data_IF_218241362318
#
_entry.id   IF_218241362318
#
_cell.length_a   1.000
_cell.length_b   1.000
_cell.length_c   1.000
_cell.angle_alpha   90.00
_cell.angle_beta   90.00
_cell.angle_gamma   90.00
#
_symmetry.space_group_name_H-M   'P 1'
#
loop_
_entity.id
_entity.type
_entity.pdbx_description
1 polymer ?
#
# COMPACT_ATOMS: atom_id res chain seq x y z
N UNK A 1 -40.80 40.75 6.53
CA UNK A 1 -40.61 40.77 4.99
C UNK A 1 -39.14 40.91 5.61
N UNK A 2 -38.60 40.28 4.22
CA UNK A 2 -36.86 39.91 3.67
C UNK A 2 -36.06 39.57 5.29
N UNK A 3 -35.31 38.74 5.12
CA UNK A 3 -34.85 37.84 4.27
C UNK A 3 -33.09 38.28 4.31
N UNK A 4 -32.25 38.24 4.94
CA UNK A 4 -30.92 37.98 4.75
C UNK A 4 -30.41 36.23 4.58
N UNK A 5 -30.27 36.19 2.97
CA UNK A 5 -29.55 34.66 2.86
C UNK A 5 -28.28 35.13 2.27
N UNK A 6 -27.45 34.48 1.93
CA UNK A 6 -26.41 34.54 0.94
C UNK A 6 -25.10 34.69 1.84
N UNK A 7 -23.98 33.58 2.31
CA UNK A 7 -22.65 33.42 2.63
C UNK A 7 -22.21 32.27 3.20
N UNK A 8 -22.29 30.84 2.14
CA UNK A 8 -22.27 29.83 2.76
C UNK A 8 -21.65 28.92 1.96
N UNK A 9 -21.96 29.42 0.70
CA UNK A 9 -22.14 28.44 -0.50
C UNK A 9 -20.18 28.25 -1.26
N UNK A 10 -19.48 29.39 -0.80
CA UNK A 10 -18.15 29.08 -2.02
C UNK A 10 -16.80 28.58 -1.45
N UNK A 11 -16.84 28.46 -0.26
CA UNK A 11 -15.73 27.64 0.49
C UNK A 11 -15.85 26.34 0.50
N UNK A 12 -16.85 25.69 0.25
CA UNK A 12 -16.88 24.06 0.25
C UNK A 12 -16.06 23.46 -1.34
N UNK A 13 -16.06 24.53 -2.28
CA UNK A 13 -15.85 24.14 -3.43
C UNK A 13 -13.55 23.65 -3.77
N UNK A 14 -13.35 24.58 -3.21
CA UNK A 14 -12.07 24.84 -3.10
C UNK A 14 -10.72 23.90 -2.22
N UNK A 15 -11.71 23.16 -0.93
CA UNK A 15 -11.07 22.23 -0.43
C UNK A 15 -11.36 20.83 -0.90
N UNK A 16 -12.57 20.67 -1.47
CA UNK A 16 -12.99 19.31 -2.42
C UNK A 16 -11.88 18.99 -3.61
N UNK A 17 -11.76 20.02 -4.38
CA UNK A 17 -10.93 20.09 -5.57
C UNK A 17 -9.67 19.98 -5.47
N UNK A 18 -8.67 20.58 -4.18
CA UNK A 18 -7.52 19.93 -3.52
C UNK A 18 -6.92 19.02 -3.31
N UNK A 19 -8.18 18.29 -2.57
CA UNK A 19 -8.50 16.70 -1.92
C UNK A 19 -8.60 15.91 -3.20
N UNK A 20 -9.22 16.10 -4.34
CA UNK A 20 -8.75 15.07 -5.47
C UNK A 20 -7.82 15.10 -6.23
N UNK A 21 -7.09 15.95 -6.28
CA UNK A 21 -6.38 16.64 -7.34
C UNK A 21 -4.86 15.77 -6.79
N UNK A 22 -4.27 15.90 -5.78
CA UNK A 22 -3.50 15.14 -5.06
C UNK A 22 -3.41 13.46 -4.85
N UNK A 23 -4.81 13.23 -5.02
CA UNK A 23 -5.20 11.84 -5.50
C UNK A 23 -4.87 11.31 -6.11
N UNK A 24 -4.85 12.11 -7.86
CA UNK A 24 -4.71 11.42 -8.95
C UNK A 24 -3.30 11.70 -9.05
N UNK A 25 -2.60 12.01 -8.64
CA UNK A 25 -1.18 12.81 -8.44
C UNK A 25 -0.53 11.25 -7.71
N UNK A 26 -1.29 11.27 -6.58
CA UNK A 26 -0.81 9.89 -5.73
C UNK A 26 -0.75 8.68 -6.35
N UNK A 27 -1.88 8.31 -7.66
CA UNK A 27 -1.99 7.95 -7.96
C UNK A 27 -0.78 7.27 -9.45
N UNK A 28 -0.73 8.61 -10.55
CA UNK A 28 0.01 8.06 -10.97
C UNK A 28 1.09 8.25 -10.33
N UNK A 29 2.07 8.61 -9.51
CA UNK A 29 3.56 8.25 -9.07
C UNK A 29 3.29 7.00 -8.43
N UNK A 30 2.04 6.65 -8.41
CA UNK A 30 2.20 5.20 -7.54
C UNK A 30 2.54 4.38 -8.56
N UNK A 31 1.70 4.30 -9.82
CA UNK A 31 2.11 3.55 -10.78
C UNK A 31 3.44 3.67 -11.41
N UNK A 32 4.08 5.30 -11.91
CA UNK A 32 4.92 5.24 -12.22
C UNK A 32 6.20 4.62 -11.55
N UNK A 33 5.88 4.76 -10.20
CA UNK A 33 6.97 4.50 -9.34
C UNK A 33 6.96 2.83 -9.54
N UNK A 34 6.00 1.89 -9.46
CA UNK A 34 5.78 0.43 -9.62
C UNK A 34 6.65 -0.01 -10.93
N UNK A 35 6.02 0.97 -11.93
CA UNK A 35 6.71 0.33 -13.82
C UNK A 35 8.20 0.76 -13.55
N UNK A 36 8.75 1.79 -12.66
CA UNK A 36 10.08 2.10 -12.68
C UNK A 36 10.57 1.43 -11.79
N UNK A 37 10.47 0.62 -11.43
CA UNK A 37 10.82 -0.73 -9.95
C UNK A 37 11.11 -1.84 -10.59
N UNK A 38 10.06 -2.51 -11.64
CA UNK A 38 10.40 -3.52 -11.94
C UNK A 38 11.02 -3.16 -13.69
N UNK A 39 11.23 -2.22 -13.92
CA UNK A 39 11.60 -2.11 -15.08
C UNK A 39 12.59 -2.94 -15.30
N UNK A 40 13.36 -3.31 -16.23
CA UNK A 40 14.76 -4.24 -16.91
C UNK A 40 16.13 -3.41 -16.37
N UNK A 41 16.58 -2.04 -16.14
CA UNK A 41 17.04 -1.43 -15.68
C UNK A 41 17.44 -1.92 -14.34
N UNK A 42 16.11 -1.23 -13.36
CA UNK A 42 16.25 -1.50 -11.81
C UNK A 42 16.91 -2.80 -11.59
N UNK A 43 15.94 -3.87 -12.28
CA UNK A 43 16.49 -5.53 -12.18
C UNK A 43 17.76 -5.87 -12.45
N UNK A 44 18.74 -5.39 -13.92
CA UNK A 44 20.04 -5.63 -14.15
C UNK A 44 20.70 -5.02 -13.15
N UNK A 45 20.08 -3.81 -12.48
CA UNK A 45 21.56 -3.06 -11.38
C UNK A 45 21.06 -3.88 -9.97
N UNK A 46 20.31 -4.78 -10.02
CA UNK A 46 19.93 -6.00 -8.80
C UNK A 46 20.63 -6.57 -9.14
N UNK A 47 20.43 -7.41 -10.14
CA UNK A 47 21.38 -8.91 -10.74
C UNK A 47 22.91 -8.71 -10.37
N UNK A 48 23.84 -7.09 -10.82
CA UNK A 48 25.02 -6.90 -10.66
C UNK A 48 25.94 -6.83 -9.05
N UNK A 49 24.26 -5.94 -8.25
CA UNK A 49 24.53 -5.99 -6.90
C UNK A 49 24.68 -7.52 -6.56
N UNK A 50 24.09 -8.12 -6.66
CA UNK A 50 24.03 -9.89 -6.21
C UNK A 50 25.51 -10.63 -6.59
N UNK A 51 25.35 -10.85 -7.71
CA UNK A 51 27.11 -11.11 -8.27
C UNK A 51 28.19 -10.27 -7.62
N UNK A 52 27.91 -9.26 -6.90
CA UNK A 52 28.86 -8.76 -6.12
C UNK A 52 28.91 -9.15 -4.34
N UNK A 53 27.73 -9.80 -3.86
CA UNK A 53 27.44 -10.31 -2.91
C UNK A 53 26.98 -9.23 -2.03
N UNK A 54 25.67 -8.46 -2.39
CA UNK A 54 25.49 -7.56 -2.06
C UNK A 54 24.06 -7.53 -1.64
N UNK A 55 23.54 -8.42 -1.42
CA UNK A 55 22.56 -9.22 -0.72
C UNK A 55 21.21 -8.39 -0.59
N UNK A 56 21.12 -6.88 -0.34
CA UNK A 56 20.20 -6.05 -0.76
C UNK A 56 19.36 -5.38 -1.38
N UNK A 57 19.82 -5.35 -3.28
CA UNK A 57 19.65 -4.65 -3.58
C UNK A 57 17.92 -5.14 -3.78
N UNK A 58 17.38 -6.02 -3.80
CA UNK A 58 16.14 -6.51 -4.00
C UNK A 58 15.31 -6.67 -2.95
N UNK A 59 15.61 -6.61 -1.76
CA UNK A 59 14.83 -6.58 -1.07
C UNK A 59 14.67 -4.74 -0.74
N UNK A 60 15.05 -3.64 -1.42
CA UNK A 60 14.67 -2.30 -1.14
C UNK A 60 14.14 -2.05 -2.40
N UNK A 61 14.35 -3.09 -3.40
CA UNK A 61 13.55 -3.32 -4.98
C UNK A 61 11.84 -3.20 -4.49
N UNK A 62 11.57 -4.36 -3.50
CA UNK A 62 10.32 -4.98 -2.89
C UNK A 62 9.42 -4.03 -2.02
N UNK A 63 10.58 -3.45 -1.06
CA UNK A 63 10.06 -2.59 -0.09
C UNK A 63 9.55 -1.10 -1.07
N UNK A 64 10.58 -0.94 -2.08
CA UNK A 64 10.05 0.19 -2.98
C UNK A 64 9.06 0.03 -4.04
N UNK A 65 8.51 -1.03 -4.29
CA UNK A 65 7.05 -1.95 -4.97
C UNK A 65 5.97 -1.99 -3.66
N UNK A 66 6.31 -2.14 -2.25
CA UNK A 66 5.17 -1.94 -1.48
C UNK A 66 4.91 -0.93 -1.01
N UNK A 67 5.75 0.24 -1.24
CA UNK A 67 5.42 1.55 -0.59
C UNK A 67 4.75 2.08 -1.39
N UNK A 68 5.08 1.96 -3.24
CA UNK A 68 4.26 2.77 -4.24
C UNK A 68 3.38 2.40 -3.95
N UNK A 69 2.49 0.94 -4.17
CA UNK A 69 1.02 0.31 -3.98
C UNK A 69 0.53 0.79 -2.70
N UNK A 70 1.20 0.82 -1.80
CA UNK A 70 0.70 1.41 -0.12
C UNK A 70 0.38 2.94 -0.62
N UNK A 71 1.21 3.87 -1.29
CA UNK A 71 0.61 5.38 -1.54
C UNK A 71 -0.83 5.12 -2.60
N UNK A 72 -0.61 3.90 -4.06
CA UNK A 72 -2.35 4.03 -4.39
C UNK A 72 -3.37 3.43 -3.50
N UNK A 73 -2.85 2.72 -2.45
CA UNK A 73 -3.86 2.22 -1.77
C UNK A 73 -4.67 3.40 -1.03
N UNK A 74 -3.71 4.36 0.21
CA UNK A 74 -4.29 5.40 0.12
C UNK A 74 -4.88 6.46 -0.56
N UNK A 75 -4.49 6.47 -1.58
CA UNK A 75 -5.21 7.07 -2.81
C UNK A 75 -6.73 6.55 -3.60
N UNK A 76 -6.82 5.40 -3.12
CA UNK A 76 -7.98 4.95 -3.33
C UNK A 76 -8.34 4.66 -2.48
N UNK A 77 -8.42 4.35 -1.16
CA UNK A 77 -8.83 4.33 0.12
C UNK A 77 -10.40 5.11 0.44
N UNK A 78 -10.38 6.51 -0.04
CA UNK A 78 -12.14 6.70 -0.08
C UNK A 78 -12.88 6.09 -1.27
N UNK A 79 -12.43 5.77 -2.22
CA UNK A 79 -13.25 4.86 -3.40
C UNK A 79 -13.73 3.20 -2.93
N UNK A 80 -12.39 2.56 -2.10
CA UNK A 80 -12.71 1.06 -1.19
C UNK A 80 -13.44 1.21 0.11
N UNK A 81 -13.10 2.46 0.54
CA UNK A 81 -14.40 2.74 2.00
C UNK A 81 -16.02 2.80 1.59
N UNK A 82 -16.22 3.59 0.09
CA UNK A 82 -17.35 3.66 -0.05
C UNK A 82 -18.03 2.06 -0.87
N UNK A 83 -17.31 1.53 -1.56
CA UNK A 83 -17.44 0.19 -1.98
C UNK A 83 -17.82 -0.83 -0.43
N UNK A 84 -16.75 -0.94 -0.14
CA UNK A 84 -17.05 -1.78 1.26
C UNK A 84 -18.06 -1.16 2.20
N UNK A 85 -18.22 -0.08 2.14
CA UNK A 85 -19.61 -0.10 3.04
C UNK A 85 -20.68 -0.04 2.30
N UNK A 86 -20.66 0.15 0.88
CA UNK A 86 -22.29 -0.55 -0.09
C UNK A 86 -22.28 -2.43 -0.11
N UNK A 87 -20.93 -2.88 -0.14
CA UNK A 87 -20.89 -4.14 -0.03
C UNK A 87 -21.80 -4.22 1.60
N UNK A 88 -21.02 -4.23 2.67
CA UNK A 88 -21.66 -4.24 3.87
C UNK A 88 -23.24 -4.24 4.14
N UNK A 89 -23.55 -3.16 3.38
CA UNK A 89 -25.02 -2.71 3.28
C UNK A 89 -25.26 -3.79 2.64
N UNK A 90 -25.32 -4.43 1.17
CA UNK A 90 -26.23 -5.24 0.87
C UNK A 90 -25.91 -6.75 1.55
N UNK A 91 -24.98 -7.24 2.04
CA UNK A 91 -25.06 -8.18 2.92
C UNK A 91 -25.28 -8.20 4.41
N UNK A 92 -25.56 -7.23 5.00
CA UNK A 92 -26.25 -6.83 6.24
C UNK A 92 -27.47 -6.04 5.90
N UNK A 93 -28.16 -5.70 5.98
CA UNK A 93 -28.99 -5.21 6.01
C UNK A 93 -29.57 -4.58 7.08
N UNK A 94 -30.12 -5.36 7.77
CA UNK A 94 -30.24 -5.16 9.09
C UNK A 94 -29.52 -4.44 10.33
N UNK A 95 -28.37 -4.86 10.24
CA UNK A 95 -27.50 -4.39 10.84
C UNK A 95 -27.33 -2.79 11.07
N UNK A 96 -27.02 -2.09 12.34
CA UNK A 96 -26.70 -0.70 12.48
C UNK A 96 -25.09 -0.33 11.84
N UNK A 97 -25.12 0.82 11.50
CA UNK A 97 -24.00 1.44 10.90
C UNK A 97 -22.93 1.64 11.90
N UNK A 98 -22.86 1.44 13.21
CA UNK A 98 -21.98 1.13 14.03
C UNK A 98 -21.34 -0.28 13.83
N UNK A 99 -22.28 -1.18 13.74
CA UNK A 99 -21.61 -2.31 13.61
C UNK A 99 -20.86 -2.95 12.33
N UNK A 100 -21.37 -2.41 11.11
CA UNK A 100 -20.86 -2.29 9.74
C UNK A 100 -19.24 -1.37 9.86
N UNK A 101 -19.45 -0.24 10.72
CA UNK A 101 -18.56 0.30 10.62
C UNK A 101 -16.87 -0.42 11.17
N UNK A 102 -17.55 -1.00 12.60
CA UNK A 102 -16.59 -1.81 13.52
C UNK A 102 -15.93 -2.60 12.60
N UNK A 103 -16.95 -3.65 11.68
CA UNK A 103 -16.99 -4.48 10.79
C UNK A 103 -15.72 -4.93 10.20
N UNK A 104 -15.88 -3.29 8.79
CA UNK A 104 -14.70 -2.95 7.96
C UNK A 104 -13.56 -2.95 8.56
N UNK A 105 -13.15 -1.76 9.96
CA UNK A 105 -12.25 -1.74 10.54
C UNK A 105 -11.45 -2.81 11.23
N UNK A 106 -12.00 -3.88 11.26
CA UNK A 106 -11.64 -5.15 12.27
C UNK A 106 -11.22 -5.71 10.62
N UNK A 107 -11.77 -6.06 9.92
CA UNK A 107 -11.75 -6.43 8.33
C UNK A 107 -9.93 -6.28 7.74
N UNK A 108 -9.96 -4.45 7.74
CA UNK A 108 -8.97 -3.62 7.50
C UNK A 108 -7.29 -3.94 8.02
N UNK A 109 -7.70 -4.48 9.67
CA UNK A 109 -6.75 -4.97 10.52
C UNK A 109 -6.25 -6.12 9.99
N UNK A 110 -7.12 -6.93 9.83
CA UNK A 110 -6.88 -8.36 9.64
C UNK A 110 -6.07 -8.55 8.21
N UNK A 111 -6.34 -7.75 7.42
CA UNK A 111 -6.06 -7.28 6.12
C UNK A 111 -4.54 -7.15 6.10
N UNK A 112 -4.35 -6.31 6.69
CA UNK A 112 -2.76 -5.30 7.13
C UNK A 112 -2.09 -6.41 8.01
N UNK A 113 -2.62 -7.43 8.90
CA UNK A 113 -1.89 -8.33 9.81
C UNK A 113 -1.61 -9.71 8.95
N UNK A 114 -2.52 -10.25 7.80
CA UNK A 114 -2.23 -10.81 6.67
C UNK A 114 -1.14 -10.65 5.81
N UNK A 115 -0.94 -9.65 5.26
CA UNK A 115 0.08 -8.68 4.71
C UNK A 115 1.06 -8.85 5.24
N UNK A 116 1.50 -8.54 6.66
CA UNK A 116 2.84 -9.36 7.36
C UNK A 116 2.91 -10.24 7.38
N UNK A 117 1.96 -11.25 7.45
CA UNK A 117 2.57 -12.51 7.45
C UNK A 117 2.84 -12.87 6.54
N UNK A 118 2.57 -12.65 5.35
CA UNK A 118 3.18 -13.01 3.64
C UNK A 118 4.36 -12.69 3.88
N UNK A 119 4.62 -11.43 4.24
CA UNK A 119 6.08 -10.76 4.17
C UNK A 119 7.33 -11.86 4.50
N UNK A 120 6.88 -11.87 5.78
CA UNK A 120 7.60 -13.36 5.83
C UNK A 120 7.78 -14.91 4.87
N UNK A 121 7.35 -15.16 3.92
CA UNK A 121 7.93 -15.49 2.67
C UNK A 121 8.42 -15.48 2.43
N UNK A 122 8.40 -13.88 1.95
CA UNK A 122 10.34 -13.09 0.84
C UNK A 122 11.08 -12.52 2.06
N UNK A 123 11.31 -13.64 3.31
CA UNK A 123 12.46 -13.55 4.38
C UNK A 123 13.35 -14.87 3.56
N UNK A 124 12.67 -16.02 3.69
CA UNK A 124 13.48 -17.20 2.90
C UNK A 124 14.47 -17.16 1.48
N UNK A 125 15.59 -17.14 1.56
CA UNK A 125 15.94 -16.83 0.22
C UNK A 125 16.22 -17.92 -0.64
N UNK A 126 15.60 -19.42 -0.08
CA UNK A 126 15.68 -20.26 -1.17
C UNK A 126 14.31 -20.11 -2.20
N UNK A 127 13.43 -19.09 -1.22
CA UNK A 127 11.88 -18.72 -2.51
C UNK A 127 12.72 -17.41 -3.20
N UNK A 128 13.27 -16.47 -2.63
CA UNK A 128 13.63 -15.72 -3.42
C UNK A 128 14.21 -15.98 -4.70
N UNK A 129 15.36 -16.60 -4.59
CA UNK A 129 16.37 -17.18 -5.71
C UNK A 129 15.35 -18.37 -6.70
N UNK A 130 14.43 -19.15 -6.28
CA UNK A 130 13.70 -19.62 -7.39
C UNK A 130 12.51 -18.93 -7.73
N UNK A 131 11.75 -17.93 -7.12
CA UNK A 131 11.30 -16.65 -7.86
C UNK A 131 12.22 -15.67 -8.91
N UNK A 132 13.19 -15.63 -8.56
CA UNK A 132 14.46 -14.72 -9.40
C UNK A 132 14.38 -15.44 -11.01
N UNK A 133 15.12 -16.92 -10.40
CA UNK A 133 15.33 -17.49 -11.90
C UNK A 133 13.80 -18.05 -12.59
N UNK A 134 12.64 -17.81 -12.32
CA UNK A 134 11.63 -18.09 -13.26
C UNK A 134 10.45 -16.45 -13.21
N UNK A 135 11.40 -15.84 -14.62
CA UNK A 135 10.77 -14.72 -14.81
C UNK A 135 8.99 -14.62 -15.05
N UNK A 136 8.02 -15.42 -15.53
CA UNK A 136 6.88 -15.58 -14.84
C UNK A 136 6.06 -15.40 -13.47
N UNK A 137 6.84 -15.90 -12.63
CA UNK A 137 7.04 -16.10 -11.14
C UNK A 137 7.44 -14.64 -10.36
N UNK A 138 8.03 -14.13 -10.85
CA UNK A 138 9.05 -12.62 -10.84
C UNK A 138 7.65 -11.64 -11.15
N UNK A 139 7.46 -11.66 -11.63
CA UNK A 139 6.34 -10.96 -13.09
C UNK A 139 4.71 -10.93 -11.19
N UNK A 140 4.58 -12.17 -10.61
CA UNK A 140 3.26 -12.23 -10.22
C UNK A 140 3.68 -11.80 -8.57
N UNK A 141 5.17 -12.04 -8.05
CA UNK A 141 5.35 -11.70 -6.91
C UNK A 141 5.49 -10.27 -6.84
N UNK A 142 6.16 -9.68 -8.04
CA UNK A 142 5.91 -8.31 -7.91
C UNK A 142 4.62 -7.40 -7.97
N UNK A 143 4.20 -7.86 -8.70
CA UNK A 143 2.32 -7.61 -8.61
C UNK A 143 1.92 -7.80 -7.34
N UNK A 144 2.18 -9.43 -7.05
CA UNK A 144 1.29 -9.05 -5.30
C UNK A 144 1.90 -8.16 -4.19
N UNK A 145 2.93 -7.96 -4.34
CA UNK A 145 3.41 -7.30 -3.51
C UNK A 145 3.01 -5.87 -3.59
N UNK A 146 2.92 -5.48 -5.07
CA UNK A 146 2.12 -3.98 -5.25
C UNK A 146 0.90 -4.11 -4.74
N UNK A 147 0.05 -5.12 -4.99
CA UNK A 147 -1.24 -5.17 -4.61
C UNK A 147 -1.43 -5.23 -2.51
N UNK A 148 -0.48 -5.92 -2.48
CA UNK A 148 -0.27 -6.09 -1.17
C UNK A 148 -0.53 -4.49 -0.41
N UNK A 149 0.95 -3.91 -0.95
CA UNK A 149 0.74 -2.54 -0.78
C UNK A 149 -0.35 -1.56 -0.74
N UNK A 150 -1.32 -1.76 -2.04
CA UNK A 150 -2.77 -1.22 -2.20
C UNK A 150 -3.43 -1.39 -1.27
N UNK A 151 -3.58 -2.53 -0.55
CA UNK A 151 -4.53 -3.32 0.28
C UNK A 151 -4.12 -2.54 1.39
N UNK A 152 -2.70 -2.69 2.05
CA UNK A 152 -2.48 -1.79 3.12
C UNK A 152 -2.75 -0.62 3.73
N UNK A 153 -2.74 0.68 2.50
CA UNK A 153 -2.71 1.72 1.89
C UNK A 153 -4.80 2.32 2.45
N UNK A 154 -5.53 1.25 1.65
CA UNK A 154 -7.35 1.40 1.51
C UNK A 154 -7.36 1.08 3.17
N UNK A 155 -6.50 0.06 3.68
CA UNK A 155 -6.75 -0.01 5.04
C UNK A 155 -6.60 0.72 6.09
N UNK A 156 -5.07 1.20 5.96
CA UNK A 156 -4.91 2.60 7.13
C UNK A 156 -5.95 3.62 6.42
N UNK A 157 -6.51 3.94 5.48
CA UNK A 157 -7.49 5.14 5.28
C UNK A 157 -8.92 4.63 5.98
N UNK A 158 -9.21 3.33 6.16
CA UNK A 158 -10.38 2.91 6.64
C UNK A 158 -10.44 3.50 8.12
N UNK A 159 -9.09 2.85 8.43
CA UNK A 159 -9.00 3.10 10.40
C UNK A 159 -8.41 4.25 10.92
N UNK A 160 -7.75 5.20 9.61
CA UNK A 160 -7.15 6.42 10.31
C UNK A 160 -7.76 7.37 9.27
N UNK A 161 -8.58 7.30 8.54
CA UNK A 161 -9.32 8.74 7.55
C UNK A 161 -8.35 9.33 7.73
N UNK A 162 -8.21 10.53 7.97
CA UNK A 162 -7.20 11.74 8.25
C UNK A 162 -5.83 11.69 8.50
N UNK A 163 -5.97 10.85 9.34
CA UNK A 163 -4.32 10.05 9.51
C UNK A 163 -3.54 9.26 9.00
N UNK A 164 -4.24 8.90 7.85
CA UNK A 164 -3.97 8.00 7.18
C UNK A 164 -2.36 7.70 6.77
N UNK A 165 -1.88 9.20 6.15
CA UNK A 165 -0.61 9.11 6.09
C UNK A 165 0.34 8.78 7.27
N UNK A 166 0.04 8.36 8.21
CA UNK A 166 0.71 7.45 9.44
C UNK A 166 1.27 6.41 8.59
N UNK A 167 0.08 5.45 8.18
CA UNK A 167 0.80 4.30 7.43
C UNK A 167 1.80 4.12 6.65
N UNK A 168 1.91 5.24 5.81
CA UNK A 168 3.12 5.46 5.07
C UNK A 168 4.54 5.46 6.02
N UNK A 169 4.34 6.00 7.05
CA UNK A 169 5.56 5.56 8.38
C UNK A 169 5.64 4.31 9.12
N UNK A 170 4.50 3.85 9.61
CA UNK A 170 4.50 2.85 9.90
C UNK A 170 4.67 1.22 9.16
N UNK A 171 4.11 1.10 7.74
CA UNK A 171 4.14 0.03 7.36
C UNK A 171 5.99 -0.18 6.92
N UNK A 172 6.37 0.69 6.79
CA UNK A 172 8.39 0.72 6.26
C UNK A 172 8.77 0.32 7.42
N UNK A 173 8.62 1.48 8.27
CA UNK A 173 9.38 0.96 9.84
C UNK A 173 9.10 -0.97 9.81
N UNK A 174 7.96 -0.92 10.15
CA UNK A 174 7.82 -2.82 10.43
C UNK A 174 8.51 -3.79 9.20
N UNK A 175 8.37 -3.12 7.38
CA UNK A 175 8.93 -3.83 7.22
C UNK A 175 10.91 -3.82 7.05
N UNK A 176 10.95 -2.57 7.85
CA UNK A 176 12.83 -2.55 7.56
C UNK A 176 13.23 -2.91 8.91
N UNK A 177 12.17 -3.07 10.52
CA UNK A 177 12.38 -3.69 11.29
C UNK A 177 12.55 -5.17 11.31
N UNK A 178 11.88 -6.35 10.66
CA UNK A 178 11.69 -7.40 10.13
C UNK A 178 13.15 -7.29 9.16
N UNK A 179 13.46 -6.83 8.30
CA UNK A 179 14.48 -6.81 7.14
C UNK A 179 15.94 -6.79 7.84
N UNK A 180 15.81 -5.55 8.53
CA UNK A 180 17.40 -5.46 9.49
C UNK A 180 17.20 -6.24 10.32
N UNK A 181 16.73 -7.12 10.76
CA UNK A 181 16.82 -8.56 11.84
C UNK A 181 17.17 -9.73 11.48
N UNK A 182 17.00 -9.76 9.83
CA UNK A 182 17.47 -10.85 8.64
C UNK A 182 18.96 -10.45 8.35
N UNK A 183 19.14 -8.47 7.82
CA UNK A 183 20.55 -8.19 7.73
C UNK A 183 21.70 -8.48 8.75
N UNK A 184 21.23 -8.20 9.89
CA UNK A 184 22.64 -8.74 10.94
C UNK A 184 22.60 -9.00 10.97
N UNK A 185 22.29 -10.58 10.37
CA UNK A 185 23.31 -11.98 10.65
C UNK A 185 24.03 -11.54 8.39
N UNK A 186 23.55 -11.34 7.92
CA UNK A 186 24.54 -11.30 6.40
C UNK A 186 24.67 -10.35 5.72
N UNK A 187 25.08 -8.92 6.18
CA UNK A 187 24.77 -7.92 5.90
C UNK A 187 26.70 -7.58 5.13
N UNK A 188 27.61 -7.87 4.69
CA UNK A 188 28.55 -7.36 4.06
C UNK A 188 28.60 -7.65 2.44
N UNK A 189 28.69 -6.18 1.63
CA UNK A 189 29.64 -6.30 0.68
C UNK A 189 30.60 -6.25 1.29
#
# INVERSE_FOLDING_TARGET
>A
MSAIKGSSHNAATGVDIRNKAWRYVALIVSFVSYAVAVSYHIQHLSDIADAHGCVDNHTLQYTFILIAGLLGGLALGPWVARWSSGALKALMPDSSEEMRTRRIKALSIALILLGMAVDFLFIIPSLNVFIDTHIPLLVEADLLLYLMGVIAGSSWYIILDRQSWLGLLVTPAMALMIIGSVLAGHGWC
#
